data_IF_427615205253
#
_entry.id   IF_427615205253
#
_cell.length_a   1.000
_cell.length_b   1.000
_cell.length_c   1.000
_cell.angle_alpha   90.00
_cell.angle_beta   90.00
_cell.angle_gamma   90.00
#
_symmetry.space_group_name_H-M   'P 1'
#
loop_
_entity.id
_entity.type
_entity.pdbx_description
1 polymer ?
#
# COMPACT_ATOMS: atom_id res chain seq x y z
N UNK A 1 27.96 -11.31 -3.61
CA UNK A 1 28.60 -10.34 -3.67
C UNK A 1 27.73 -9.61 -2.71
N UNK A 2 28.50 -8.43 -2.43
CA UNK A 2 28.31 -7.52 -1.78
C UNK A 2 28.82 -6.00 -2.33
N UNK A 3 27.53 -5.25 -2.74
CA UNK A 3 27.82 -3.69 -3.16
C UNK A 3 28.41 -2.73 -2.39
N UNK A 4 29.26 -2.36 -2.22
CA UNK A 4 30.09 -1.18 -1.84
C UNK A 4 29.43 0.22 -1.76
N UNK A 5 29.78 1.12 -0.77
CA UNK A 5 29.27 2.45 -1.02
C UNK A 5 29.62 3.27 -2.14
N UNK A 6 31.42 2.40 -1.99
CA UNK A 6 31.86 3.15 -3.31
C UNK A 6 31.40 2.60 -5.01
N UNK A 7 30.36 1.58 -5.22
CA UNK A 7 30.23 1.53 -6.55
C UNK A 7 30.78 -0.15 -6.24
N UNK A 8 32.13 -0.60 -5.87
CA UNK A 8 32.71 -1.36 -6.02
C UNK A 8 32.05 -2.63 -5.60
N UNK A 9 32.30 -4.30 -6.04
CA UNK A 9 31.71 -5.32 -5.45
C UNK A 9 32.71 -6.34 -5.11
N UNK A 10 32.30 -6.56 -3.72
CA UNK A 10 33.42 -7.26 -2.86
C UNK A 10 32.69 -8.94 -2.80
N UNK A 11 33.70 -10.11 -2.84
CA UNK A 11 33.47 -11.60 -2.52
C UNK A 11 32.54 -11.33 -0.98
N UNK A 12 31.49 -12.38 -1.53
CA UNK A 12 30.50 -12.40 -0.35
C UNK A 12 31.36 -13.46 0.79
N UNK A 13 31.26 -13.53 2.26
CA UNK A 13 31.88 -14.10 2.86
C UNK A 13 31.97 -15.68 2.94
N UNK A 14 31.11 -16.06 2.45
CA UNK A 14 30.34 -17.66 2.49
C UNK A 14 31.09 -18.38 0.91
N UNK A 15 31.28 -17.89 0.35
CA UNK A 15 32.00 -18.13 -0.75
C UNK A 15 33.41 -17.75 -1.38
N UNK A 16 33.60 -17.14 -0.75
CA UNK A 16 35.23 -16.35 -1.29
C UNK A 16 36.52 -17.12 -0.87
N UNK A 17 35.92 -18.43 -0.14
CA UNK A 17 37.73 -19.70 -0.52
C UNK A 17 37.24 -20.41 -1.21
N UNK A 18 36.08 -20.55 -2.17
CA UNK A 18 36.11 -21.83 -2.98
C UNK A 18 35.43 -20.87 -3.96
N UNK A 19 36.21 -21.11 -5.22
CA UNK A 19 35.93 -20.07 -6.75
C UNK A 19 35.46 -21.22 -7.85
N UNK A 20 35.94 -22.56 -7.71
CA UNK A 20 35.55 -23.44 -8.35
C UNK A 20 34.07 -23.84 -8.37
N UNK A 21 33.55 -24.07 -6.75
CA UNK A 21 32.02 -24.08 -6.43
C UNK A 21 31.30 -23.04 -6.78
N UNK A 22 32.20 -21.86 -6.74
CA UNK A 22 30.71 -20.47 -7.10
C UNK A 22 30.73 -20.09 -8.87
N UNK A 23 31.61 -20.79 -9.35
CA UNK A 23 31.65 -20.93 -10.94
C UNK A 23 30.39 -21.89 -11.35
N UNK A 24 29.89 -23.10 -10.21
CA UNK A 24 29.11 -23.78 -10.68
C UNK A 24 27.59 -23.41 -10.05
N UNK A 25 27.85 -22.15 -9.54
CA UNK A 25 26.16 -21.79 -8.87
C UNK A 25 26.26 -20.44 -9.60
N UNK A 26 24.68 -20.21 -10.20
CA UNK A 26 23.86 -19.37 -10.63
C UNK A 26 23.38 -18.34 -9.80
N UNK A 27 22.62 -18.62 -8.70
CA UNK A 27 22.47 -17.73 -7.64
C UNK A 27 22.28 -18.63 -5.96
N UNK A 28 22.47 -17.88 -5.05
CA UNK A 28 22.60 -17.93 -3.87
C UNK A 28 21.52 -17.37 -3.05
N UNK A 29 20.68 -17.98 -2.15
CA UNK A 29 19.27 -17.19 -1.76
C UNK A 29 19.87 -17.78 -0.09
N UNK A 30 19.82 -16.48 0.76
CA UNK A 30 19.69 -16.96 1.82
C UNK A 30 18.05 -16.81 2.34
N UNK A 31 17.44 -17.73 3.03
CA UNK A 31 16.11 -17.81 3.81
C UNK A 31 16.55 -18.05 5.36
N UNK A 32 15.96 -16.97 6.24
CA UNK A 32 16.14 -17.05 7.59
C UNK A 32 14.61 -16.87 8.38
N UNK A 33 14.53 -17.25 9.04
CA UNK A 33 13.40 -16.60 10.38
C UNK A 33 13.98 -15.71 11.03
N UNK A 34 14.06 -14.38 10.61
CA UNK A 34 14.84 -13.58 11.43
C UNK A 34 14.18 -12.40 10.96
N UNK A 35 13.30 -11.93 10.49
CA UNK A 35 12.61 -10.99 9.97
C UNK A 35 11.88 -10.46 11.10
N UNK A 36 11.44 -9.10 11.46
CA UNK A 36 10.62 -8.45 11.59
C UNK A 36 9.82 -7.39 11.16
N UNK A 37 8.87 -7.22 12.32
CA UNK A 37 7.51 -6.50 11.87
C UNK A 37 6.58 -6.08 12.96
N UNK A 38 6.34 -4.63 12.59
CA UNK A 38 5.87 -3.57 14.09
C UNK A 38 4.60 -3.23 13.26
N UNK A 39 3.60 -3.41 14.01
CA UNK A 39 1.99 -2.13 13.45
C UNK A 39 1.71 -1.41 14.96
N UNK A 40 1.83 0.34 14.44
CA UNK A 40 1.15 1.32 15.79
C UNK A 40 -0.01 1.61 14.32
N UNK A 41 -1.36 1.49 15.65
CA UNK A 41 -1.98 2.23 14.87
C UNK A 41 -3.06 3.07 15.96
N UNK A 42 -3.59 3.86 15.04
CA UNK A 42 -4.48 4.61 15.79
C UNK A 42 -6.35 4.60 15.66
N UNK A 43 -6.82 4.22 16.12
CA UNK A 43 -8.76 4.02 15.56
C UNK A 43 -9.79 5.07 16.35
N UNK A 44 -10.14 5.38 15.55
CA UNK A 44 -11.26 6.49 16.13
C UNK A 44 -12.85 5.84 15.72
N UNK A 45 -14.30 5.81 16.28
CA UNK A 45 -15.06 5.77 16.12
C UNK A 45 -15.88 6.92 16.38
N UNK A 46 -16.36 7.39 15.86
CA UNK A 46 -17.81 8.52 15.58
C UNK A 46 -19.52 7.97 15.20
N UNK A 47 -20.19 7.73 16.44
CA UNK A 47 -21.46 7.08 15.96
C UNK A 47 -22.14 8.12 16.69
N UNK A 48 -23.50 8.35 15.50
CA UNK A 48 -24.70 9.01 15.93
C UNK A 48 -25.72 8.08 15.68
N UNK A 49 -26.49 7.69 17.30
CA UNK A 49 -28.09 7.06 16.98
C UNK A 49 -28.67 8.12 15.78
N UNK A 50 -30.00 7.01 15.93
CA UNK A 50 -30.40 8.10 15.25
C UNK A 50 -31.66 8.92 15.94
N UNK A 51 -31.07 10.40 15.37
CA UNK A 51 -31.84 11.17 16.31
C UNK A 51 -32.43 12.43 15.49
N UNK A 52 -33.55 13.04 15.28
CA UNK A 52 -34.25 14.02 13.96
C UNK A 52 -34.44 13.47 12.81
N UNK A 53 -34.24 12.27 12.36
CA UNK A 53 -34.48 11.66 10.90
C UNK A 53 -32.88 11.17 10.78
N UNK A 54 -31.70 11.49 11.35
CA UNK A 54 -30.47 11.43 11.00
C UNK A 54 -29.60 10.45 11.69
N UNK A 55 -29.08 9.05 11.73
CA UNK A 55 -27.91 7.97 12.14
C UNK A 55 -26.77 8.12 11.05
N UNK A 56 -25.39 7.47 11.79
CA UNK A 56 -24.53 7.23 11.40
C UNK A 56 -23.97 6.76 11.94
N UNK A 57 -22.37 6.18 11.37
CA UNK A 57 -20.99 6.14 12.03
C UNK A 57 -19.88 6.76 11.03
N UNK A 58 -19.02 6.88 11.27
CA UNK A 58 -17.47 7.22 10.79
C UNK A 58 -16.52 6.36 11.68
N UNK A 59 -15.57 5.48 10.99
CA UNK A 59 -14.72 4.59 11.29
C UNK A 59 -13.78 5.06 10.58
N UNK A 60 -12.32 5.39 11.26
CA UNK A 60 -11.25 6.29 10.93
C UNK A 60 -9.98 4.83 11.65
N UNK A 61 -9.06 4.61 10.24
CA UNK A 61 -7.83 3.87 11.12
C UNK A 61 -6.70 4.60 10.66
N UNK A 62 -5.92 5.21 11.01
CA UNK A 62 -4.49 5.69 10.84
C UNK A 62 -3.25 4.42 11.24
N UNK A 63 -2.92 4.03 10.43
CA UNK A 63 -2.18 3.21 10.46
C UNK A 63 -0.40 2.66 9.89
N UNK A 64 0.64 2.63 10.96
CA UNK A 64 2.13 2.26 10.66
C UNK A 64 2.27 1.07 10.86
N UNK A 65 2.81 0.44 9.74
CA UNK A 65 2.96 -1.25 9.14
C UNK A 65 4.85 -1.11 9.12
N UNK A 66 5.95 -1.47 9.72
CA UNK A 66 7.12 -1.47 9.33
C UNK A 66 7.63 -2.93 9.30
N UNK A 67 8.28 -3.02 8.30
CA UNK A 67 8.76 -4.62 8.19
C UNK A 67 10.47 -4.25 7.49
N UNK A 68 11.19 -5.89 7.58
CA UNK A 68 12.41 -5.86 6.98
C UNK A 68 12.88 -7.01 5.93
N UNK A 69 11.18 -7.71 6.08
CA UNK A 69 11.18 -8.45 4.67
C UNK A 69 9.51 -8.73 4.30
N UNK A 70 9.53 -8.62 3.08
CA UNK A 70 8.17 -9.24 2.49
C UNK A 70 7.72 -10.55 2.72
N UNK A 71 8.59 -11.41 3.01
CA UNK A 71 8.50 -12.82 3.51
C UNK A 71 8.66 -13.88 2.15
N UNK A 72 9.02 -15.33 2.03
CA UNK A 72 9.49 -16.06 1.31
C UNK A 72 8.89 -15.85 -0.28
N UNK A 73 7.49 -16.42 0.25
CA UNK A 73 6.07 -16.58 -0.72
C UNK A 73 5.51 -15.56 -1.03
N UNK A 74 5.83 -13.82 -0.53
CA UNK A 74 5.34 -12.76 -0.94
C UNK A 74 3.94 -12.92 -0.89
N UNK A 75 3.22 -11.44 -1.82
CA UNK A 75 1.44 -11.89 -2.23
C UNK A 75 1.36 -12.75 -3.40
N UNK A 76 0.88 -14.16 -3.24
CA UNK A 76 0.09 -15.02 -4.10
C UNK A 76 -1.04 -14.36 -4.65
N UNK A 77 -1.02 -14.17 -5.83
CA UNK A 77 -2.41 -14.07 -6.25
C UNK A 77 -2.36 -12.73 -7.97
N UNK A 78 -2.69 -12.96 -9.20
CA UNK A 78 -2.55 -12.25 -10.21
C UNK A 78 -3.59 -10.89 -9.43
N UNK A 79 -2.88 -9.67 -10.25
CA UNK A 79 -3.62 -8.87 -9.69
C UNK A 79 -3.88 -8.00 -8.69
N UNK A 80 -2.50 -7.80 -7.66
CA UNK A 80 -2.27 -7.31 -6.67
C UNK A 80 -2.13 -5.72 -6.98
N UNK A 81 -2.58 -4.88 -6.14
CA UNK A 81 -2.86 -3.30 -6.23
C UNK A 81 -1.48 -2.68 -5.90
N UNK A 82 -0.37 -3.41 -5.29
CA UNK A 82 1.07 -3.73 -4.74
C UNK A 82 1.81 -5.00 -5.31
N UNK A 83 2.65 -4.56 -5.60
CA UNK A 83 3.67 -5.73 -5.99
C UNK A 83 5.24 -5.32 -4.46
N UNK A 84 4.82 -6.39 -3.34
CA UNK A 84 6.07 -6.31 -2.54
C UNK A 84 7.49 -6.12 -3.48
N UNK A 85 8.68 -5.80 -2.68
CA UNK A 85 9.96 -6.06 -3.05
C UNK A 85 10.07 -7.31 -2.85
N UNK A 86 11.05 -7.63 -3.85
CA UNK A 86 12.08 -8.98 -3.62
C UNK A 86 12.01 -9.34 -2.04
N UNK A 87 11.65 -10.92 -1.77
CA UNK A 87 11.97 -11.46 -0.70
C UNK A 87 12.79 -12.05 0.04
N UNK A 88 13.84 -11.48 -0.89
CA UNK A 88 15.74 -11.97 -0.46
C UNK A 88 16.34 -10.40 -0.07
N UNK A 89 16.88 -10.12 1.26
CA UNK A 89 17.69 -9.27 1.20
C UNK A 89 18.88 -9.08 -0.03
N UNK A 90 19.02 -7.65 -0.17
CA UNK A 90 19.91 -7.43 -1.23
C UNK A 90 21.35 -8.08 -0.57
N UNK A 91 21.41 -7.46 1.01
CA UNK A 91 22.57 -7.88 1.58
C UNK A 91 22.19 -8.59 2.99
N UNK A 92 22.55 -10.08 2.45
CA UNK A 92 22.02 -11.40 3.45
C UNK A 92 22.80 -11.29 5.07
N UNK A 93 23.43 -9.99 4.95
CA UNK A 93 24.39 -9.60 6.18
C UNK A 93 23.93 -8.77 7.15
N UNK A 94 23.04 -7.80 6.46
CA UNK A 94 22.55 -6.61 6.86
C UNK A 94 20.64 -6.97 6.54
N UNK A 95 20.41 -7.80 7.42
CA UNK A 95 18.70 -7.16 7.16
C UNK A 95 18.44 -5.92 7.48
N UNK A 96 18.79 -5.59 8.19
CA UNK A 96 17.76 -4.20 8.43
C UNK A 96 18.01 -2.93 7.56
N UNK A 97 18.97 -3.31 6.53
CA UNK A 97 18.98 -2.16 5.08
C UNK A 97 17.67 -2.69 4.21
N UNK A 98 16.94 -3.37 4.86
CA UNK A 98 15.90 -3.94 4.06
C UNK A 98 14.42 -3.12 4.71
N UNK A 99 14.49 -2.60 5.54
CA UNK A 99 13.50 -1.63 6.42
C UNK A 99 13.08 -0.79 5.44
N UNK A 100 11.53 -1.27 5.30
CA UNK A 100 10.27 -0.22 4.76
C UNK A 100 8.87 -0.64 5.27
N UNK A 101 7.97 0.34 4.53
CA UNK A 101 6.95 0.28 5.10
C UNK A 101 6.13 -1.49 4.30
N UNK A 102 5.30 -1.85 5.17
CA UNK A 102 4.95 -3.27 4.51
C UNK A 102 4.12 -2.77 3.48
N UNK A 103 4.07 -3.63 2.49
CA UNK A 103 3.72 -3.53 1.18
C UNK A 103 1.97 -3.03 1.26
N UNK A 104 1.27 -3.73 2.10
CA UNK A 104 -0.02 -4.08 2.78
C UNK A 104 -0.92 -2.87 4.06
N UNK A 105 -0.15 -2.04 3.90
CA UNK A 105 -0.15 -1.17 5.09
C UNK A 105 -1.06 -0.34 4.51
N UNK A 106 -2.27 -0.05 4.68
CA UNK A 106 -2.72 1.11 4.41
C UNK A 106 -2.98 2.53 5.04
N UNK A 107 -2.33 2.94 5.10
CA UNK A 107 -1.67 4.67 6.20
C UNK A 107 -2.90 4.94 6.66
N UNK A 108 -4.10 5.76 6.08
CA UNK A 108 -5.31 5.88 6.08
C UNK A 108 -6.11 5.08 5.61
N UNK A 109 -7.39 4.86 6.72
CA UNK A 109 -8.72 3.80 5.94
C UNK A 109 -9.92 4.45 6.60
N UNK A 110 -10.63 5.02 6.02
CA UNK A 110 -12.02 5.67 6.40
C UNK A 110 -13.11 4.71 6.15
N UNK A 111 -13.71 4.43 6.90
CA UNK A 111 -15.24 3.71 6.56
C UNK A 111 -16.46 4.54 7.07
N UNK A 112 -17.39 5.09 6.49
CA UNK A 112 -18.57 5.80 6.91
C UNK A 112 -19.66 4.93 6.83
N UNK A 113 -20.90 5.29 7.29
CA UNK A 113 -22.44 4.88 6.72
C UNK A 113 -23.01 6.05 7.14
N UNK A 114 -24.35 6.79 6.19
CA UNK A 114 -25.06 7.55 6.75
C UNK A 114 -26.59 7.04 6.12
N UNK A 115 -27.21 7.37 7.23
CA UNK A 115 -28.95 6.99 6.85
C UNK A 115 -29.48 8.20 7.37
N UNK A 116 -30.51 9.08 6.34
CA UNK A 116 -30.88 10.30 6.48
C UNK A 116 -32.29 10.08 6.21
N UNK A 117 -33.28 10.29 6.88
CA UNK A 117 -34.83 10.35 6.66
C UNK A 117 -34.97 11.87 6.40
N UNK A 118 -35.92 12.35 5.28
CA UNK A 118 -36.01 13.38 4.75
C UNK A 118 -36.82 14.18 5.23
N UNK A 119 -37.05 15.19 5.77
CA UNK A 119 -37.60 15.91 6.55
C UNK A 119 -39.28 16.24 5.80
N UNK A 120 -39.29 15.54 4.95
CA UNK A 120 -40.81 15.79 4.00
C UNK A 120 -42.07 14.72 4.16
N UNK A 121 -43.43 15.40 4.05
CA UNK A 121 -44.15 14.47 4.40
C UNK A 121 -45.32 14.83 5.37
N UNK A 122 -46.27 14.41 5.85
CA UNK A 122 -47.44 14.53 6.84
C UNK A 122 -46.61 13.79 8.45
N UNK A 123 -46.69 15.21 9.47
CA UNK A 123 -45.95 15.10 10.51
C UNK A 123 -44.24 14.80 10.37
N UNK A 124 -44.01 15.80 9.54
CA UNK A 124 -42.53 16.30 8.97
C UNK A 124 -42.41 17.65 9.19
N UNK A 125 -41.10 18.27 8.90
CA UNK A 125 -40.85 19.83 9.11
C UNK A 125 -41.65 19.93 7.70
N UNK A 126 -41.79 19.81 6.25
CA UNK A 126 -41.93 19.88 5.32
C UNK A 126 -42.98 19.12 4.82
N UNK A 127 -44.25 19.85 4.78
CA UNK A 127 -45.61 19.16 4.39
C UNK A 127 -46.11 18.88 5.25
N UNK A 128 -46.23 18.82 6.92
CA UNK A 128 -46.71 18.45 7.72
C UNK A 128 -48.24 18.10 7.37
N UNK A 129 -48.67 19.11 6.21
CA UNK A 129 -50.29 18.90 6.44
C UNK A 129 -50.88 18.55 5.06
N UNK A 130 -50.23 17.93 4.30
CA UNK A 130 -50.02 17.36 3.07
C UNK A 130 -51.26 16.07 3.04
N UNK A 131 -51.97 16.29 1.90
CA UNK A 131 -53.34 15.28 1.75
C UNK A 131 -52.75 14.22 1.28
N UNK A 132 -53.06 13.08 1.85
CA UNK A 132 -52.93 11.71 1.10
C UNK A 132 -52.32 11.36 0.20
N UNK A 133 -53.17 12.16 -0.96
CA UNK A 133 -52.08 11.23 -2.20
C UNK A 133 -50.65 12.52 -2.18
N UNK A 134 -50.75 13.35 -1.99
CA UNK A 134 -49.74 14.13 -2.22
C UNK A 134 -48.48 13.41 -1.29
N UNK A 135 -48.60 12.85 0.14
CA UNK A 135 -47.75 12.95 1.17
C UNK A 135 -47.29 11.08 0.69
N UNK A 136 -48.12 10.43 -0.24
CA UNK A 136 -47.58 9.27 -1.24
C UNK A 136 -46.67 9.55 -1.82
N UNK A 137 -46.49 10.91 -2.50
CA UNK A 137 -45.07 10.59 -3.36
C UNK A 137 -44.30 11.15 -2.94
N UNK A 138 -44.70 12.45 -2.03
CA UNK A 138 -43.42 13.34 -1.16
C UNK A 138 -43.07 12.98 -0.03
N UNK A 139 -43.60 11.66 0.79
CA UNK A 139 -43.25 11.91 2.32
C UNK A 139 -42.29 9.95 2.13
N UNK A 140 -41.92 10.00 3.53
CA UNK A 140 -40.88 8.70 4.29
C UNK A 140 -39.92 8.56 2.86
N UNK A 141 -39.60 9.81 2.49
CA UNK A 141 -37.98 9.42 1.26
C UNK A 141 -37.36 9.07 2.52
N UNK A 142 -35.94 8.42 2.90
CA UNK A 142 -34.64 7.87 2.88
C UNK A 142 -33.54 8.27 1.71
N UNK A 143 -32.35 8.65 2.23
CA UNK A 143 -31.32 8.48 1.68
C UNK A 143 -29.84 7.92 2.66
N UNK A 144 -29.66 6.74 2.25
CA UNK A 144 -28.18 6.16 2.66
C UNK A 144 -27.39 6.06 1.63
N UNK A 145 -25.94 5.94 2.60
CA UNK A 145 -25.01 6.01 1.69
C UNK A 145 -23.96 5.27 2.80
N UNK A 146 -23.22 4.54 1.96
CA UNK A 146 -21.80 4.45 2.62
C UNK A 146 -20.91 5.12 1.85
N UNK A 147 -18.92 5.40 2.57
CA UNK A 147 -18.50 5.43 1.94
C UNK A 147 -17.03 4.90 2.21
N UNK A 148 -16.36 4.46 1.68
CA UNK A 148 -15.10 3.63 1.90
C UNK A 148 -13.53 4.57 1.10
N UNK A 149 -12.82 4.81 1.84
CA UNK A 149 -11.45 5.53 1.41
C UNK A 149 -10.34 5.16 1.61
N UNK A 150 -9.79 4.75 1.51
CA UNK A 150 -8.19 4.29 2.12
C UNK A 150 -6.98 4.96 1.10
N UNK A 151 -5.25 5.35 2.05
CA UNK A 151 -4.72 5.40 0.86
C UNK A 151 -4.29 4.20 -0.11
N UNK A 152 -3.31 4.60 -0.94
CA UNK A 152 -2.66 3.47 -1.74
C UNK A 152 -1.88 2.69 -0.63
N UNK A 153 -1.19 1.34 -1.10
CA UNK A 153 -0.69 0.67 -0.71
C UNK A 153 0.79 1.21 -0.98
N UNK A 154 2.18 0.81 -0.10
CA UNK A 154 3.38 0.60 -0.59
C UNK A 154 3.95 -0.18 -1.70
N UNK A 155 4.82 0.86 -2.85
CA UNK A 155 5.25 0.32 -3.78
C UNK A 155 6.90 0.06 -3.87
N UNK A 156 7.16 -1.25 -4.04
CA UNK A 156 8.81 -1.32 -4.24
C UNK A 156 8.86 -1.17 -5.83
N UNK A 157 9.92 0.00 -6.00
CA UNK A 157 10.41 0.13 -7.31
C UNK A 157 11.75 -0.99 -7.81
N UNK A 158 11.62 -1.90 -8.64
CA UNK A 158 12.62 -2.98 -9.13
C UNK A 158 13.44 -2.62 -10.37
N UNK A 159 14.07 -3.25 -10.45
CA UNK A 159 14.86 -3.66 -11.56
C UNK A 159 15.47 -4.89 -11.94
N UNK A 160 14.89 -5.28 -13.48
CA UNK A 160 15.14 -6.78 -13.73
C UNK A 160 16.53 -6.66 -13.65
N UNK A 161 17.16 -7.90 -13.54
CA UNK A 161 18.74 -8.27 -14.02
C UNK A 161 19.68 -7.45 -12.45
N UNK A 162 20.81 -7.49 -13.07
CA UNK A 162 22.27 -7.71 -11.94
C UNK A 162 23.26 -6.43 -12.54
N UNK A 163 22.54 -4.97 -12.99
CA UNK A 163 23.17 -4.10 -12.98
C UNK A 163 24.72 -3.91 -12.13
N UNK A 164 24.21 -4.16 -10.99
CA UNK A 164 25.74 -3.78 -9.65
C UNK A 164 26.31 -5.20 -9.60
N UNK A 165 26.37 -6.18 -10.57
CA UNK A 165 27.01 -7.21 -11.08
C UNK A 165 27.31 -8.04 -9.40
N UNK A 166 26.17 -8.16 -8.62
CA UNK A 166 26.40 -8.71 -7.38
C UNK A 166 25.87 -10.06 -7.37
N UNK A 167 25.51 -10.80 -8.26
CA UNK A 167 24.93 -11.94 -8.54
C UNK A 167 23.18 -12.18 -8.49
N UNK A 168 22.57 -10.87 -8.02
CA UNK A 168 21.16 -10.35 -7.85
C UNK A 168 19.98 -10.39 -9.17
N UNK A 169 19.39 -11.05 -8.87
CA UNK A 169 18.31 -12.08 -9.62
C UNK A 169 17.16 -10.11 -10.33
N UNK A 170 17.55 -9.40 -9.11
CA UNK A 170 16.78 -8.30 -9.08
C UNK A 170 17.19 -7.04 -8.13
N UNK A 171 17.04 -5.97 -8.65
CA UNK A 171 18.19 -4.92 -8.10
C UNK A 171 17.45 -3.87 -7.71
N UNK A 172 17.18 -3.01 -6.30
CA UNK A 172 16.47 -1.93 -6.04
C UNK A 172 17.19 -0.84 -7.00
N UNK A 173 16.37 -0.03 -7.61
CA UNK A 173 16.71 1.53 -8.27
C UNK A 173 17.37 2.31 -7.44
N UNK A 174 18.43 3.25 -7.91
CA UNK A 174 18.36 4.40 -7.37
C UNK A 174 17.80 5.92 -6.97
N UNK A 175 17.42 5.95 -6.38
CA UNK A 175 16.35 7.44 -6.32
C UNK A 175 17.21 8.54 -6.31
N UNK A 176 18.39 9.45 -7.25
CA UNK A 176 19.11 10.55 -7.03
C UNK A 176 18.11 11.49 -7.27
N UNK A 177 17.07 11.99 -7.44
CA UNK A 177 16.39 13.13 -7.57
C UNK A 177 15.10 13.13 -6.80
N UNK A 178 14.44 14.13 -6.62
CA UNK A 178 13.07 14.30 -5.66
C UNK A 178 12.19 13.57 -6.39
N UNK A 179 11.29 12.96 -6.62
CA UNK A 179 9.69 12.36 -7.28
C UNK A 179 8.94 12.86 -7.31
N UNK A 180 8.67 13.52 -8.89
CA UNK A 180 7.43 13.98 -8.80
C UNK A 180 5.63 13.59 -9.04
N UNK A 181 4.84 14.29 -9.02
CA UNK A 181 3.84 13.98 -9.22
C UNK A 181 2.93 14.53 -10.04
N UNK A 182 3.13 14.28 -11.40
CA UNK A 182 2.21 15.08 -12.39
C UNK A 182 0.73 14.94 -12.79
N UNK A 183 0.70 13.57 -12.54
CA UNK A 183 -0.87 13.53 -12.73
C UNK A 183 -1.40 13.26 -13.73
N UNK A 184 -0.49 12.47 -14.89
CA UNK A 184 -0.73 12.99 -16.14
C UNK A 184 -2.04 11.67 -16.90
N UNK A 185 -2.77 11.55 -17.68
CA UNK A 185 -3.51 10.68 -18.31
C UNK A 185 -2.26 10.60 -18.95
N UNK A 186 -2.35 8.92 -19.37
CA UNK A 186 -1.79 8.02 -20.49
C UNK A 186 -2.53 7.72 -21.50
N UNK A 187 -2.05 7.82 -22.25
CA UNK A 187 -2.26 7.49 -23.87
C UNK A 187 -2.64 6.30 -24.00
N UNK A 188 -2.58 4.41 -22.93
CA UNK A 188 -2.59 3.80 -22.90
C UNK A 188 -3.61 3.64 -21.76
N UNK A 189 -4.30 4.50 -21.23
CA UNK A 189 -5.67 4.63 -20.40
C UNK A 189 -5.67 4.84 -19.13
N UNK A 190 -5.93 5.00 -18.42
CA UNK A 190 -5.18 5.51 -16.69
C UNK A 190 -4.74 6.85 -16.20
N UNK A 191 -4.10 7.16 -14.96
CA UNK A 191 -3.51 8.02 -14.32
C UNK A 191 -2.09 7.73 -13.90
N UNK A 192 -1.52 7.93 -14.63
CA UNK A 192 0.17 7.63 -14.18
C UNK A 192 0.71 9.03 -12.70
N UNK A 193 0.57 8.26 -11.77
CA UNK A 193 0.40 9.21 -10.60
C UNK A 193 2.05 9.44 -10.10
N UNK A 194 3.29 8.96 -10.72
CA UNK A 194 4.19 9.77 -10.29
C UNK A 194 5.33 9.84 -11.75
N UNK A 195 6.66 10.38 -11.58
CA UNK A 195 7.56 10.40 -12.64
C UNK A 195 8.60 9.15 -12.36
N UNK A 196 8.50 8.25 -13.39
CA UNK A 196 9.73 6.72 -13.33
C UNK A 196 10.93 7.39 -13.19
N UNK A 197 11.38 8.72 -14.19
CA UNK A 197 12.58 9.07 -14.60
C UNK A 197 13.11 9.60 -13.15
N UNK A 198 12.50 9.76 -12.01
CA UNK A 198 13.29 9.44 -11.03
C UNK A 198 14.48 8.77 -10.32
N UNK A 199 14.27 7.52 -10.98
CA UNK A 199 14.68 6.04 -10.79
C UNK A 199 16.11 5.96 -11.66
N UNK A 200 17.01 5.27 -11.31
CA UNK A 200 18.10 4.66 -12.34
C UNK A 200 18.21 3.12 -12.00
N UNK A 201 18.97 2.56 -12.97
CA UNK A 201 19.98 1.02 -12.75
C UNK A 201 20.68 1.46 -11.11
N UNK A 202 21.32 0.77 -10.79
CA UNK A 202 22.20 0.59 -9.64
C UNK A 202 23.56 0.61 -10.55
#
# INVERSE_FOLDING_TARGET
NILNANGTVSPGLYMAGNPALKSKLSSIRGTFSNAWMDYNALQAVLQKRMSSGLQGQVAYTYSKCMTNSAGYYGTWGNGTQASPGMPYWQNVYDGNSEKGPCFYDEAHNLTSYVLYQLPFGRGKKFGSNLNKVANAVVGGWEVDGILTMHTGFAMTVNNWGDPSGTGAWVTRTNCPSSISYPKTTVSSGGIQWFDPSAFTPV
#
